data_IF_358122003899
#
_entry.id   IF_358122003899
#
_cell.length_a   1.000
_cell.length_b   1.000
_cell.length_c   1.000
_cell.angle_alpha   90.00
_cell.angle_beta   90.00
_cell.angle_gamma   90.00
#
_symmetry.space_group_name_H-M   'P 1'
#
loop_
_entity.id
_entity.type
_entity.pdbx_description
1 polymer ?
#
# COMPACT_ATOMS: atom_id res chain seq x y z
N UNK A 1 0.16 -5.36 -22.80
CA UNK A 1 0.22 -5.65 -21.63
C UNK A 1 1.23 -6.77 -21.17
N UNK A 2 1.48 -7.56 -22.09
CA UNK A 2 2.47 -8.60 -21.85
C UNK A 2 3.53 -8.27 -21.17
N UNK A 3 4.27 -7.08 -21.46
CA UNK A 3 5.81 -6.87 -20.93
C UNK A 3 5.54 -6.58 -19.53
N UNK A 4 4.50 -6.15 -19.20
CA UNK A 4 4.03 -5.53 -17.22
C UNK A 4 3.87 -6.99 -16.85
N UNK A 5 3.26 -7.73 -17.46
CA UNK A 5 3.16 -9.33 -16.96
C UNK A 5 4.14 -9.78 -16.37
N UNK A 6 5.14 -9.93 -17.97
CA UNK A 6 6.55 -10.65 -17.54
C UNK A 6 7.55 -10.01 -16.34
N UNK A 7 7.38 -8.30 -16.47
CA UNK A 7 7.86 -7.48 -14.96
C UNK A 7 7.72 -7.76 -14.19
N UNK A 8 6.21 -7.93 -13.83
CA UNK A 8 5.87 -8.25 -12.55
C UNK A 8 6.18 -9.72 -11.97
N UNK A 9 6.13 -10.82 -13.15
CA UNK A 9 6.63 -12.32 -12.38
C UNK A 9 8.14 -12.41 -12.15
N UNK A 10 8.59 -11.39 -12.99
CA UNK A 10 10.05 -11.29 -12.90
C UNK A 10 10.61 -10.95 -11.48
N UNK A 11 9.64 -9.68 -11.23
CA UNK A 11 9.93 -9.47 -9.94
C UNK A 11 9.81 -10.32 -8.52
N UNK A 12 8.41 -11.20 -8.81
CA UNK A 12 7.87 -11.84 -8.01
C UNK A 12 9.05 -13.23 -8.03
N UNK A 13 9.27 -13.44 -9.09
CA UNK A 13 10.83 -14.92 -9.07
C UNK A 13 11.57 -14.31 -8.24
N UNK A 14 12.39 -13.12 -8.77
CA UNK A 14 13.34 -13.04 -7.79
C UNK A 14 13.17 -12.23 -6.41
N UNK A 15 12.46 -11.82 -6.24
CA UNK A 15 12.49 -11.01 -4.73
C UNK A 15 12.53 -9.45 -4.61
N UNK A 16 13.31 -8.94 -6.28
CA UNK A 16 14.26 -7.80 -6.53
C UNK A 16 13.28 -6.87 -6.99
N UNK A 17 12.71 -5.79 -6.42
CA UNK A 17 12.09 -4.91 -6.40
C UNK A 17 12.67 -3.18 -6.99
N UNK A 18 12.51 -3.11 -8.12
CA UNK A 18 12.92 -1.80 -9.18
C UNK A 18 13.28 -0.70 -7.57
N UNK A 19 14.27 0.00 -7.72
CA UNK A 19 14.94 1.23 -6.68
C UNK A 19 13.64 2.18 -6.89
N UNK A 20 13.43 2.77 -8.51
CA UNK A 20 12.70 3.56 -8.87
C UNK A 20 11.42 3.42 -8.85
N UNK A 21 10.67 2.41 -8.41
CA UNK A 21 9.67 2.08 -7.42
C UNK A 21 9.01 2.54 -6.69
N UNK A 22 10.46 1.96 -5.36
CA UNK A 22 10.39 2.67 -4.19
C UNK A 22 10.56 3.93 -4.09
N UNK A 23 10.19 5.24 -4.85
CA UNK A 23 10.10 6.35 -5.14
C UNK A 23 8.76 6.97 -4.87
N UNK A 24 8.78 7.59 -3.72
CA UNK A 24 7.11 8.07 -4.14
C UNK A 24 6.75 9.69 -3.31
N UNK A 25 6.00 9.97 -3.66
CA UNK A 25 5.73 11.66 -3.84
C UNK A 25 5.66 11.35 -1.83
N UNK A 26 5.95 12.38 -0.76
CA UNK A 26 5.74 12.37 0.17
C UNK A 26 4.54 14.28 0.45
N UNK A 27 3.04 13.84 0.89
CA UNK A 27 2.54 14.33 0.94
C UNK A 27 1.92 14.72 2.19
N UNK A 28 1.77 16.03 3.17
CA UNK A 28 1.49 16.01 4.36
C UNK A 28 -0.01 16.71 4.28
N UNK A 29 -1.51 15.29 4.95
CA UNK A 29 -2.38 15.70 4.74
C UNK A 29 -2.89 15.44 6.42
N UNK A 30 -3.67 16.97 6.90
CA UNK A 30 -4.51 17.53 8.01
C UNK A 30 -5.01 16.46 9.15
N UNK A 31 -4.88 16.17 9.87
CA UNK A 31 -5.88 15.61 10.94
C UNK A 31 -6.98 16.35 10.99
N UNK A 32 -8.48 15.55 10.33
CA UNK A 32 -9.43 16.11 10.92
C UNK A 32 -9.88 16.59 12.34
N UNK A 33 -9.96 17.79 12.45
CA UNK A 33 -10.49 18.71 13.80
C UNK A 33 -9.25 19.03 14.25
N UNK A 34 -7.62 19.04 13.51
CA UNK A 34 -6.85 19.39 14.74
C UNK A 34 -5.87 20.90 14.09
N UNK A 35 -5.38 21.33 14.91
CA UNK A 35 -5.00 22.42 14.32
C UNK A 35 -3.73 22.91 13.01
N UNK A 36 -4.04 23.46 12.44
CA UNK A 36 -2.73 23.20 11.09
C UNK A 36 -1.46 23.20 11.80
N UNK A 37 -1.46 24.51 12.55
CA UNK A 37 -0.04 24.82 12.23
C UNK A 37 1.20 23.73 13.80
N UNK A 38 0.03 22.72 13.99
CA UNK A 38 1.32 21.80 14.65
C UNK A 38 1.20 20.72 13.71
N UNK A 39 3.16 20.09 13.75
CA UNK A 39 3.88 19.04 12.88
C UNK A 39 2.68 18.25 13.14
N UNK A 40 2.08 17.82 14.59
CA UNK A 40 1.68 16.65 14.62
C UNK A 40 0.23 16.21 14.47
N UNK A 41 -0.39 17.46 13.81
CA UNK A 41 -1.50 17.43 13.26
C UNK A 41 -1.09 17.11 12.12
N UNK A 42 -0.11 16.87 11.07
CA UNK A 42 -0.02 16.25 9.62
C UNK A 42 0.06 14.97 9.82
N UNK A 43 -0.43 14.13 8.76
CA UNK A 43 -0.40 13.06 8.30
C UNK A 43 0.54 12.93 7.02
N UNK A 44 1.68 12.79 7.11
CA UNK A 44 2.72 12.06 5.55
C UNK A 44 1.99 11.06 5.12
N UNK A 45 1.57 11.04 4.04
CA UNK A 45 1.20 9.68 3.09
C UNK A 45 2.27 10.13 2.02
N UNK A 46 3.19 8.83 1.42
CA UNK A 46 3.76 8.38 0.30
C UNK A 46 2.78 7.84 -0.79
N UNK A 47 2.89 8.92 -1.44
CA UNK A 47 2.01 8.58 -3.32
C UNK A 47 3.24 7.53 -4.10
N UNK A 48 2.38 6.49 -3.91
CA UNK A 48 3.62 5.63 -5.35
C UNK A 48 3.21 5.80 -6.34
N UNK A 49 3.59 5.21 -7.16
CA UNK A 49 3.62 5.35 -9.03
C UNK A 49 2.48 4.65 -9.30
N UNK A 50 1.58 4.91 -10.63
CA UNK A 50 0.87 3.87 -10.72
C UNK A 50 1.21 2.55 -10.40
N UNK A 51 1.97 2.45 -11.19
CA UNK A 51 2.89 1.17 -11.65
C UNK A 51 3.39 0.29 -10.37
N UNK A 52 4.12 0.92 -9.63
CA UNK A 52 4.25 0.55 -7.93
C UNK A 52 2.80 0.32 -7.70
N UNK A 53 1.89 1.11 -7.30
CA UNK A 53 0.58 0.93 -6.55
C UNK A 53 -0.30 -0.38 -7.32
N UNK A 54 -0.65 -0.81 -8.68
CA UNK A 54 -0.75 -1.78 -8.98
C UNK A 54 0.25 -3.33 -8.88
N UNK A 55 1.18 -3.36 -8.50
CA UNK A 55 2.40 -4.41 -8.24
C UNK A 55 2.52 -4.50 -6.62
N UNK A 56 2.22 -3.49 -5.99
CA UNK A 56 0.81 -3.89 -4.31
C UNK A 56 -0.22 -4.68 -4.37
N UNK A 57 -0.95 -3.97 -5.04
CA UNK A 57 -2.55 -4.77 -5.32
C UNK A 57 -1.96 -6.54 -5.66
N UNK A 58 -1.07 -6.74 -6.20
CA UNK A 58 -0.84 -7.94 -6.87
C UNK A 58 -0.39 -8.44 -5.45
N UNK A 59 0.61 -8.14 -5.05
CA UNK A 59 1.45 -9.00 -4.00
C UNK A 59 -0.14 -9.01 -3.23
N UNK A 60 -0.50 -8.09 -2.74
CA UNK A 60 -2.08 -7.81 -1.34
C UNK A 60 -2.62 -9.08 -1.99
N UNK A 61 -3.32 -9.43 -3.25
CA UNK A 61 -4.12 -10.84 -3.60
C UNK A 61 -3.36 -11.90 -3.06
N UNK A 62 -1.98 -11.92 -3.43
CA UNK A 62 -0.85 -13.11 -2.84
C UNK A 62 -0.86 -13.45 -1.58
N UNK A 63 -0.63 -12.32 -0.37
CA UNK A 63 -0.52 -12.38 0.62
C UNK A 63 -1.99 -12.52 1.26
N UNK A 64 -2.81 -11.98 1.25
CA UNK A 64 -4.35 -12.34 1.74
C UNK A 64 -4.59 -13.75 2.10
N UNK A 65 -4.08 -14.50 0.92
CA UNK A 65 -4.52 -16.22 0.73
C UNK A 65 -3.65 -16.82 1.93
N UNK A 66 -2.48 -15.67 2.72
CA UNK A 66 -1.92 -16.65 3.56
C UNK A 66 -2.42 -15.54 5.03
N UNK A 67 -2.78 -14.76 4.96
CA UNK A 67 -2.89 -13.90 6.13
C UNK A 67 -4.32 -14.31 6.59
N UNK A 68 -4.11 -14.66 8.12
CA UNK A 68 -5.85 -15.19 8.75
C UNK A 68 -5.28 -14.02 9.90
N UNK A 69 -6.67 -13.57 9.66
CA UNK A 69 -7.04 -12.41 10.66
C UNK A 69 -7.27 -13.32 12.36
N UNK A 70 -6.13 -12.47 13.41
CA UNK A 70 -6.85 -12.70 14.91
C UNK A 70 -7.97 -12.37 15.18
N UNK A 71 -8.55 -12.90 16.21
CA UNK A 71 -10.11 -12.41 16.48
C UNK A 71 -9.89 -11.18 16.85
N UNK A 72 -9.07 -10.86 17.93
CA UNK A 72 -9.29 -8.99 18.23
C UNK A 72 -8.60 -8.10 16.98
N UNK A 73 -8.58 -8.63 15.96
CA UNK A 73 -8.50 -7.82 14.83
C UNK A 73 -9.53 -6.81 14.19
N UNK A 74 -10.14 -6.07 14.54
CA UNK A 74 -11.69 -5.47 13.92
C UNK A 74 -11.35 -4.54 12.47
N UNK A 75 -10.09 -3.97 12.67
CA UNK A 75 -10.02 -3.17 11.17
C UNK A 75 -9.36 -4.10 10.04
N UNK A 76 -9.68 -3.54 8.80
CA UNK A 76 -8.71 -4.50 7.59
C UNK A 76 -9.26 -5.76 7.64
N UNK A 77 -10.69 -6.33 7.45
CA UNK A 77 -10.99 -7.53 7.13
C UNK A 77 -11.56 -7.66 5.82
N UNK A 78 -11.68 -8.77 4.82
CA UNK A 78 -12.60 -8.57 4.24
C UNK A 78 -14.54 -8.99 4.30
N UNK A 79 -14.31 -9.21 5.62
CA UNK A 79 -15.88 -9.43 6.34
C UNK A 79 -16.77 -8.05 7.01
N UNK A 80 -15.23 -7.36 7.54
CA UNK A 80 -16.28 -5.85 8.25
C UNK A 80 -15.95 -4.74 7.33
N UNK A 81 -17.59 -4.85 6.90
CA UNK A 81 -17.95 -3.24 5.96
C UNK A 81 -18.37 -2.61 7.68
N UNK A 82 -17.60 -1.63 8.38
CA UNK A 82 -18.04 -0.72 9.58
C UNK A 82 -19.40 -0.25 9.28
N UNK A 83 -20.57 -0.11 9.21
CA UNK A 83 -22.05 0.48 9.14
C UNK A 83 -22.13 1.34 10.46
#
# INVERSE_FOLDING_TARGET
MVAMTRLFNGILRTGNFLGCWKMGRDIAILKAGKDSRLASSQRPITLLTHIAKLFEHIILRHLHRHLIPRQEQFGFRSEQRSS
#
